data_IF_443228386481
#
_entry.id   IF_443228386481
#
_cell.length_a   1.000
_cell.length_b   1.000
_cell.length_c   1.000
_cell.angle_alpha   90.00
_cell.angle_beta   90.00
_cell.angle_gamma   90.00
#
_symmetry.space_group_name_H-M   'P 1'
#
loop_
_entity.id
_entity.type
_entity.pdbx_description
1 polymer ?
#
# COMPACT_ATOMS: atom_id res chain seq x y z
N UNK A 1 2.42 26.42 34.82
CA UNK A 1 1.90 26.53 33.64
C UNK A 1 0.59 26.05 33.46
N UNK A 2 -0.33 27.32 32.92
CA UNK A 2 -1.43 27.82 32.76
C UNK A 2 -2.39 26.49 32.33
N UNK A 3 -3.29 25.98 33.06
CA UNK A 3 -4.24 24.38 32.40
C UNK A 3 -5.24 25.16 31.13
N UNK A 4 -5.40 26.30 30.83
CA UNK A 4 -6.42 27.13 30.09
C UNK A 4 -5.87 26.71 28.50
N UNK A 5 -4.77 26.34 28.19
CA UNK A 5 -4.14 25.81 26.70
C UNK A 5 -4.54 24.90 26.27
N UNK A 6 -5.02 23.98 26.81
CA UNK A 6 -4.76 21.84 26.22
C UNK A 6 -6.73 22.24 25.91
N UNK A 7 -7.58 23.02 26.56
CA UNK A 7 -8.87 22.39 25.90
C UNK A 7 -9.15 23.05 24.68
N UNK A 8 -8.73 24.05 24.56
CA UNK A 8 -8.96 25.00 23.11
C UNK A 8 -8.23 24.16 22.24
N UNK A 9 -7.16 23.37 22.18
CA UNK A 9 -6.62 22.97 21.24
C UNK A 9 -7.28 21.42 21.11
N UNK A 10 -7.40 20.76 21.73
CA UNK A 10 -8.51 19.35 21.35
C UNK A 10 -10.09 19.83 21.08
N UNK A 11 -10.48 21.28 21.00
CA UNK A 11 -12.00 21.43 20.40
C UNK A 11 -11.71 21.54 18.53
N UNK A 12 -10.22 22.32 18.19
CA UNK A 12 -9.92 22.30 16.83
C UNK A 12 -9.59 21.23 16.26
N UNK A 13 -9.12 20.32 17.04
CA UNK A 13 -9.00 18.30 15.99
C UNK A 13 -10.28 17.49 15.92
N UNK A 14 -10.93 17.96 16.87
CA UNK A 14 -12.13 17.44 16.68
C UNK A 14 -12.95 17.91 15.44
N UNK A 15 -13.12 19.09 15.62
CA UNK A 15 -13.66 19.87 14.12
C UNK A 15 -12.98 19.46 12.61
N UNK A 16 -12.28 19.12 12.34
CA UNK A 16 -11.11 18.88 11.14
C UNK A 16 -11.73 17.34 11.13
N UNK A 17 -11.69 16.43 11.94
CA UNK A 17 -11.89 15.18 11.93
C UNK A 17 -13.27 14.85 11.27
N UNK A 18 -14.51 15.58 12.20
CA UNK A 18 -15.91 16.12 11.14
C UNK A 18 -15.95 16.36 10.26
N UNK A 19 -15.00 16.80 9.71
CA UNK A 19 -15.28 17.71 8.36
C UNK A 19 -15.00 16.93 6.71
N UNK A 20 -13.71 15.77 7.33
CA UNK A 20 -12.93 14.88 6.63
C UNK A 20 -14.28 13.64 5.92
N UNK A 21 -14.56 13.33 7.79
CA UNK A 21 -15.92 12.09 6.99
C UNK A 21 -17.20 12.17 6.13
N UNK A 22 -17.99 13.95 6.52
CA UNK A 22 -18.76 14.14 5.33
C UNK A 22 -17.99 14.74 3.87
N UNK A 23 -16.89 14.89 3.70
CA UNK A 23 -16.62 14.95 2.03
C UNK A 23 -16.64 13.26 1.11
N UNK A 24 -16.60 12.50 1.88
CA UNK A 24 -16.06 10.40 1.72
C UNK A 24 -17.41 9.99 1.56
N UNK A 25 -18.58 10.86 2.23
CA UNK A 25 -20.09 10.16 2.12
C UNK A 25 -20.84 10.75 0.92
N UNK A 26 -20.15 11.54 0.74
CA UNK A 26 -20.67 12.44 -0.97
C UNK A 26 -20.22 11.74 -2.61
N UNK A 27 -19.57 10.81 -2.55
CA UNK A 27 -18.60 10.89 -3.41
C UNK A 27 -19.22 10.03 -4.01
N UNK A 28 -20.16 8.67 -3.68
CA UNK A 28 -20.33 7.67 -3.95
C UNK A 28 -21.82 7.40 -4.88
N UNK A 29 -21.98 8.20 -5.65
CA UNK A 29 -23.47 8.79 -6.28
C UNK A 29 -23.29 9.30 -7.34
N UNK A 30 -22.83 8.77 -8.41
CA UNK A 30 -23.00 8.66 -9.84
C UNK A 30 -21.94 8.28 -10.59
N UNK A 31 -22.32 6.82 -10.79
CA UNK A 31 -21.87 6.64 -12.42
C UNK A 31 -22.48 5.08 -12.67
N UNK A 32 -23.50 4.99 -13.13
CA UNK A 32 -24.04 4.43 -14.44
C UNK A 32 -24.51 4.71 -15.41
N UNK A 33 -23.55 4.69 -16.61
CA UNK A 33 -24.01 5.43 -18.12
C UNK A 33 -24.10 3.51 -18.71
N UNK A 34 -25.42 3.81 -19.26
CA UNK A 34 -26.01 3.15 -20.17
C UNK A 34 -25.49 3.31 -21.89
N UNK A 35 -25.11 2.04 -21.86
CA UNK A 35 -24.70 1.49 -23.64
C UNK A 35 -25.88 0.43 -24.06
N UNK A 36 -26.68 0.62 -25.12
CA UNK A 36 -27.23 -0.63 -25.77
C UNK A 36 -26.80 -0.72 -26.81
N UNK A 37 -26.38 -1.89 -27.50
CA UNK A 37 -25.98 -2.45 -28.50
C UNK A 37 -26.54 -3.47 -29.34
N UNK A 38 -27.33 -3.08 -30.36
CA UNK A 38 -28.18 -3.59 -30.88
C UNK A 38 -27.37 -4.55 -32.12
N UNK A 39 -27.30 -5.80 -32.42
CA UNK A 39 -26.65 -6.83 -33.83
C UNK A 39 -28.08 -7.38 -34.61
N UNK A 40 -28.25 -7.51 -35.63
CA UNK A 40 -29.15 -7.62 -36.64
C UNK A 40 -28.23 -9.19 -36.86
N UNK A 41 -29.19 -10.50 -36.69
CA UNK A 41 -28.82 -11.95 -37.47
C UNK A 41 -29.00 -12.22 -38.91
N UNK A 42 -28.04 -12.79 -39.24
CA UNK A 42 -27.96 -13.36 -40.99
C UNK A 42 -27.80 -13.34 -42.00
N UNK A 43 -26.82 -13.91 -42.52
CA UNK A 43 -26.37 -14.61 -43.52
C UNK A 43 -27.24 -15.10 -44.75
N UNK A 44 -27.28 -14.25 -45.68
CA UNK A 44 -27.53 -14.94 -47.22
C UNK A 44 -26.44 -15.72 -48.23
N UNK A 45 -26.03 -16.80 -48.19
CA UNK A 45 -25.24 -16.97 -49.25
C UNK A 45 -25.70 -17.10 -50.72
N UNK A 46 -25.05 -16.66 -51.60
CA UNK A 46 -25.36 -16.74 -53.27
C UNK A 46 -23.79 -17.17 -53.27
N UNK A 47 -23.53 -18.01 -53.84
CA UNK A 47 -22.43 -18.37 -54.85
C UNK A 47 -22.68 -17.74 -56.28
N UNK A 48 -21.95 -16.75 -56.82
CA UNK A 48 -21.56 -16.53 -57.82
C UNK A 48 -19.72 -16.85 -58.71
N UNK A 49 -19.60 -17.62 -59.14
CA UNK A 49 -18.20 -17.69 -60.06
C UNK A 49 -18.10 -16.99 -60.95
N UNK A 50 -17.21 -16.30 -61.00
CA UNK A 50 -16.56 -16.08 -62.10
C UNK A 50 -14.29 -15.65 -61.75
N UNK A 51 -13.80 -16.43 -62.38
CA UNK A 51 -12.56 -15.93 -62.86
C UNK A 51 -12.37 -15.15 -63.83
N UNK A 52 -11.28 -14.24 -63.50
CA UNK A 52 -11.17 -13.23 -64.31
C UNK A 52 -9.93 -12.76 -63.83
N UNK A 53 -8.37 -13.19 -64.42
CA UNK A 53 -7.63 -12.22 -64.33
C UNK A 53 -7.56 -10.81 -63.82
N UNK A 54 -6.50 -10.93 -62.84
CA UNK A 54 -6.30 -9.51 -62.14
C UNK A 54 -4.28 -9.02 -61.36
N UNK A 55 -3.38 -8.67 -62.20
CA UNK A 55 -2.23 -8.22 -61.81
C UNK A 55 -1.99 -8.06 -60.33
N UNK A 56 -1.28 -9.02 -59.98
CA UNK A 56 -0.76 -8.42 -58.60
C UNK A 56 -0.99 -7.52 -57.57
N UNK A 57 -2.39 -7.83 -57.32
CA UNK A 57 -2.94 -7.52 -56.00
C UNK A 57 -1.61 -7.23 -54.97
N UNK A 58 -1.15 -5.83 -55.01
CA UNK A 58 -0.77 -6.02 -53.86
C UNK A 58 -1.16 -5.50 -52.74
N UNK A 59 -1.41 -7.23 -52.23
CA UNK A 59 -2.01 -7.21 -50.53
C UNK A 59 -0.62 -6.41 -49.58
N UNK A 60 -0.86 -5.42 -49.17
CA UNK A 60 -0.41 -4.69 -48.22
C UNK A 60 -0.84 -5.52 -47.27
N UNK A 61 -0.55 -6.74 -46.34
CA UNK A 61 -0.60 -7.30 -45.27
C UNK A 61 -0.11 -6.33 -44.50
N UNK A 62 -1.12 -6.28 -43.25
CA UNK A 62 -0.65 -5.70 -42.43
C UNK A 62 -0.83 -6.45 -41.03
N UNK A 63 -0.47 -5.92 -40.39
CA UNK A 63 -0.56 -6.84 -39.21
C UNK A 63 -0.38 -5.62 -37.58
N UNK A 64 -0.84 -5.92 -36.35
CA UNK A 64 -0.85 -5.01 -35.27
C UNK A 64 0.38 -5.40 -34.26
N UNK A 65 0.93 -4.39 -34.18
CA UNK A 65 1.95 -3.82 -33.02
C UNK A 65 1.85 -2.99 -31.97
N UNK A 66 1.90 -3.02 -30.46
CA UNK A 66 2.10 -2.23 -29.94
C UNK A 66 3.01 -0.88 -29.88
N UNK A 67 2.87 0.15 -29.75
CA UNK A 67 3.51 1.49 -30.04
C UNK A 67 2.89 2.40 -29.36
N UNK A 68 3.48 2.56 -27.94
CA UNK A 68 3.12 4.21 -27.21
C UNK A 68 2.05 3.64 -26.68
N UNK A 69 1.87 2.28 -26.20
CA UNK A 69 0.42 2.04 -25.08
C UNK A 69 -0.65 2.16 -26.52
N UNK A 70 -0.54 1.98 -27.25
CA UNK A 70 -1.37 1.92 -28.41
C UNK A 70 -0.95 0.94 -29.57
N UNK A 71 -2.05 0.02 -29.53
CA UNK A 71 -2.36 -0.91 -30.66
C UNK A 71 -2.10 -0.26 -31.93
N UNK A 72 -1.16 -0.14 -33.46
CA UNK A 72 -1.45 0.73 -34.76
C UNK A 72 -0.91 -0.60 -35.52
N UNK A 73 -1.88 -0.52 -36.71
CA UNK A 73 -1.29 -1.55 -37.39
C UNK A 73 -0.09 -1.02 -38.51
N UNK A 74 0.69 -1.69 -38.83
CA UNK A 74 1.79 -1.35 -39.48
C UNK A 74 2.07 -2.05 -40.80
N UNK A 75 2.61 -1.57 -42.02
CA UNK A 75 2.50 -2.83 -43.59
C UNK A 75 3.42 -3.80 -43.33
N UNK A 76 3.45 -4.85 -43.72
CA UNK A 76 3.62 -6.32 -43.42
C UNK A 76 3.42 -7.53 -43.47
N UNK A 77 3.72 -8.52 -43.73
CA UNK A 77 3.51 -9.59 -42.92
C UNK A 77 3.98 -9.62 -41.68
N UNK A 78 2.83 -10.22 -40.95
CA UNK A 78 3.41 -10.43 -39.67
C UNK A 78 2.47 -11.09 -38.52
N UNK A 79 2.52 -11.53 -37.31
CA UNK A 79 1.42 -12.15 -36.38
C UNK A 79 1.35 -10.97 -35.67
N UNK A 80 -0.21 -10.54 -35.64
CA UNK A 80 -0.35 -9.55 -34.61
C UNK A 80 -0.28 -9.67 -32.72
N UNK A 81 0.24 -9.16 -32.46
CA UNK A 81 0.77 -9.13 -31.13
C UNK A 81 -0.36 -8.22 -30.37
N UNK A 82 -1.07 -7.71 -30.89
CA UNK A 82 -2.25 -6.58 -30.27
C UNK A 82 -3.35 -7.37 -31.00
N UNK A 83 -4.63 -6.56 -29.99
CA UNK A 83 -6.31 -6.77 -30.97
C UNK A 83 -6.65 -5.08 -30.67
N UNK A 84 -6.66 -5.09 -29.32
CA UNK A 84 -7.11 -3.65 -28.39
C UNK A 84 -5.56 -2.72 -28.09
N UNK A 85 -5.70 -1.32 -27.94
CA UNK A 85 -4.98 -0.38 -26.99
C UNK A 85 -4.81 -1.05 -25.71
N UNK A 86 -5.42 -1.47 -24.90
CA UNK A 86 -5.51 -2.19 -23.95
C UNK A 86 -4.61 -3.37 -23.98
N UNK A 87 -4.30 -3.57 -24.59
CA UNK A 87 -3.58 -5.10 -24.80
C UNK A 87 -1.58 -4.33 -24.90
N UNK A 88 -1.73 -3.25 -25.48
CA UNK A 88 -0.33 -2.29 -25.13
C UNK A 88 0.01 -1.42 -23.84
N UNK A 89 -0.97 -1.79 -22.96
CA UNK A 89 -0.85 -0.97 -21.85
C UNK A 89 -0.22 -2.13 -20.77
N UNK A 90 1.05 -1.61 -20.72
CA UNK A 90 1.84 -2.08 -18.95
C UNK A 90 1.38 -1.41 -17.92
N UNK A 91 0.43 -2.71 -17.39
CA UNK A 91 0.59 -2.94 -16.00
C UNK A 91 1.77 -2.47 -15.34
N UNK A 92 1.76 -1.15 -14.28
CA UNK A 92 3.26 -1.09 -13.48
C UNK A 92 2.87 -2.29 -12.65
N UNK A 93 3.89 -2.99 -12.19
CA UNK A 93 4.46 -4.08 -11.60
C UNK A 93 4.56 -3.01 -10.34
N UNK A 94 4.06 -2.44 -9.21
CA UNK A 94 4.74 -1.99 -7.73
C UNK A 94 4.74 -2.82 -7.03
N UNK A 95 5.55 -2.91 -5.71
CA UNK A 95 5.68 -3.44 -4.68
C UNK A 95 4.32 -2.45 -3.69
N UNK A 96 3.96 -3.18 -2.83
CA UNK A 96 2.87 -2.97 -1.92
C UNK A 96 3.42 -3.47 -0.28
N UNK A 97 3.87 -2.51 0.46
CA UNK A 97 4.42 -2.76 1.81
C UNK A 97 3.57 -2.44 2.49
N UNK A 98 3.05 -3.47 3.18
CA UNK A 98 2.26 -3.71 4.60
C UNK A 98 3.03 -3.89 5.96
N UNK A 99 2.44 -3.25 7.21
CA UNK A 99 2.81 -4.15 8.32
C UNK A 99 1.99 -5.53 8.58
N UNK A 100 2.32 -6.77 8.55
CA UNK A 100 1.43 -7.74 9.01
C UNK A 100 1.40 -8.18 10.12
N UNK A 101 1.98 -7.67 10.93
CA UNK A 101 2.00 -7.82 12.50
C UNK A 101 2.80 -7.19 13.43
N UNK A 102 2.73 -6.42 14.62
CA UNK A 102 3.61 -6.36 15.75
C UNK A 102 3.29 -6.61 16.99
N UNK A 103 4.44 -7.04 17.80
CA UNK A 103 4.50 -7.92 19.14
C UNK A 103 5.57 -6.61 19.68
N UNK A 104 4.42 -6.80 20.92
CA UNK A 104 5.35 -5.72 22.43
C UNK A 104 5.57 -6.89 23.34
N UNK A 105 7.29 -7.02 23.65
CA UNK A 105 7.72 -8.05 24.75
C UNK A 105 8.62 -7.26 25.73
N UNK A 106 8.35 -7.65 26.90
CA UNK A 106 9.01 -6.97 28.33
C UNK A 106 10.43 -7.64 27.87
N UNK A 107 11.62 -7.23 27.58
CA UNK A 107 12.95 -8.11 27.12
C UNK A 107 13.84 -7.66 28.17
N UNK A 108 13.90 -6.77 29.20
CA UNK A 108 14.32 -6.80 30.49
C UNK A 108 13.93 -6.20 31.37
N UNK A 109 14.82 -6.51 32.69
CA UNK A 109 14.02 -5.67 34.16
C UNK A 109 14.99 -5.50 34.71
N UNK A 110 15.69 -4.55 35.40
CA UNK A 110 16.22 -3.96 36.20
C UNK A 110 16.26 -3.35 37.66
N UNK A 111 16.23 -3.98 38.95
CA UNK A 111 16.07 -3.71 40.01
C UNK A 111 17.05 -2.87 41.00
N UNK A 112 16.82 -1.62 40.73
CA UNK A 112 18.00 -0.63 41.71
C UNK A 112 18.02 -0.96 43.42
N UNK A 113 18.78 -2.00 43.87
CA UNK A 113 18.72 -2.34 45.22
C UNK A 113 18.31 -1.13 46.02
N UNK A 114 19.21 0.17 45.97
CA UNK A 114 19.31 1.51 47.04
C UNK A 114 18.09 2.32 46.62
N UNK A 115 17.63 2.18 45.65
CA UNK A 115 15.98 3.43 45.48
C UNK A 115 15.06 1.77 45.60
N UNK A 116 15.29 0.90 45.54
CA UNK A 116 13.74 -0.18 45.22
C UNK A 116 12.94 0.11 44.30
N UNK A 117 13.83 1.06 43.13
CA UNK A 117 13.12 0.96 41.63
C UNK A 117 13.46 0.03 40.27
N UNK A 118 12.28 -0.54 40.25
CA UNK A 118 12.41 -1.40 39.33
C UNK A 118 12.47 -0.70 37.49
N UNK A 119 13.22 -0.60 36.53
CA UNK A 119 13.12 -0.49 35.32
C UNK A 119 13.32 -1.25 34.56
N UNK A 120 12.33 -1.61 33.19
CA UNK A 120 11.95 -2.36 32.21
C UNK A 120 12.45 -2.10 30.96
N UNK A 121 13.11 -2.71 29.90
CA UNK A 121 13.02 -3.18 28.76
C UNK A 121 11.85 -3.45 28.03
N UNK A 122 11.52 -2.54 27.09
CA UNK A 122 10.55 -3.45 25.75
C UNK A 122 10.96 -3.07 24.34
N UNK A 123 11.09 -4.69 24.24
CA UNK A 123 11.10 -4.64 22.93
C UNK A 123 9.91 -4.63 21.65
N UNK A 124 9.64 -3.77 20.58
CA UNK A 124 8.75 -3.77 19.49
C UNK A 124 9.43 -4.56 18.49
N UNK A 125 9.25 -5.92 17.91
CA UNK A 125 9.14 -6.23 16.31
C UNK A 125 8.00 -6.21 15.93
N UNK A 126 8.31 -5.13 14.61
CA UNK A 126 7.68 -5.07 13.47
C UNK A 126 7.63 -6.25 12.25
N UNK A 127 6.74 -7.03 11.60
CA UNK A 127 6.82 -7.44 10.66
C UNK A 127 6.46 -7.28 9.67
N UNK A 128 7.38 -7.06 8.51
CA UNK A 128 7.11 -5.66 7.34
C UNK A 128 6.92 -6.78 6.30
N UNK A 129 5.74 -6.81 5.48
CA UNK A 129 5.68 -7.45 3.95
C UNK A 129 5.34 -6.54 2.81
N UNK A 130 6.40 -7.54 1.50
CA UNK A 130 5.65 -7.02 0.07
C UNK A 130 4.53 -7.88 0.19
N UNK A 131 3.33 -7.49 -0.11
CA UNK A 131 2.02 -7.93 -0.56
C UNK A 131 1.73 -7.66 -2.03
N UNK A 132 2.85 -7.00 -3.02
CA UNK A 132 2.69 -6.67 -4.15
C UNK A 132 3.54 -7.41 -5.20
N UNK A 133 3.50 -6.97 -6.81
CA UNK A 133 4.17 -7.94 -7.49
C UNK A 133 5.52 -7.44 -7.95
N UNK A 134 6.14 -6.51 -7.57
CA UNK A 134 7.38 -5.97 -7.73
C UNK A 134 7.95 -5.63 -6.41
N UNK A 135 9.46 -5.87 -6.79
CA UNK A 135 10.39 -5.99 -5.33
C UNK A 135 10.37 -4.32 -4.91
N UNK A 136 10.66 -4.36 -3.73
CA UNK A 136 10.64 -3.15 -2.48
C UNK A 136 12.17 -2.43 -2.58
N UNK A 137 12.70 -1.77 -2.77
CA UNK A 137 14.05 -0.95 -2.29
C UNK A 137 14.11 -1.05 -0.71
N UNK A 138 15.15 -0.59 -0.29
CA UNK A 138 15.51 0.28 1.17
C UNK A 138 14.56 1.17 1.41
N UNK A 139 14.10 1.31 2.24
CA UNK A 139 13.53 2.83 3.19
C UNK A 139 13.36 2.07 4.75
N UNK A 140 12.59 3.05 5.04
CA UNK A 140 12.11 3.26 6.77
C UNK A 140 11.05 2.79 7.15
N UNK A 141 10.99 2.07 8.17
CA UNK A 141 9.56 1.94 9.23
C UNK A 141 9.65 2.85 10.39
N UNK A 142 8.62 4.12 10.26
CA UNK A 142 8.63 4.49 11.76
C UNK A 142 7.46 3.98 13.10
N UNK A 143 8.55 3.51 13.98
CA UNK A 143 7.84 3.09 15.13
C UNK A 143 7.30 3.99 16.11
N UNK A 144 5.89 3.81 16.59
CA UNK A 144 6.06 4.79 17.40
C UNK A 144 5.21 4.35 18.32
N UNK A 145 6.07 4.53 20.39
CA UNK A 145 5.92 3.72 21.17
C UNK A 145 5.27 4.53 22.39
N UNK A 146 4.54 4.46 22.74
CA UNK A 146 3.47 5.60 24.24
C UNK A 146 3.53 4.68 25.56
N UNK A 147 3.24 5.73 26.31
CA UNK A 147 2.52 4.94 27.72
C UNK A 147 1.13 5.69 27.99
N UNK A 148 0.45 5.42 28.81
CA UNK A 148 -0.78 5.91 29.14
C UNK A 148 -0.69 7.65 29.30
N UNK A 149 0.57 7.91 30.25
CA UNK A 149 1.08 9.24 30.61
C UNK A 149 1.96 10.23 29.98
N UNK A 150 3.09 9.67 29.17
CA UNK A 150 4.01 10.36 28.34
C UNK A 150 3.85 10.06 27.07
N UNK A 151 4.01 11.18 26.38
CA UNK A 151 3.74 11.66 24.85
C UNK A 151 4.32 10.72 24.00
N UNK A 152 3.94 10.20 22.85
CA UNK A 152 5.02 9.17 21.85
C UNK A 152 5.95 9.72 21.71
N UNK A 153 6.70 8.55 21.72
CA UNK A 153 8.29 8.26 21.38
C UNK A 153 8.64 7.64 19.56
N UNK A 154 8.94 8.34 18.75
CA UNK A 154 8.65 8.10 17.49
C UNK A 154 10.17 7.90 17.18
N UNK A 155 10.67 5.96 16.73
CA UNK A 155 12.12 6.38 16.01
C UNK A 155 11.74 5.60 14.41
N UNK A 156 12.90 5.97 13.71
CA UNK A 156 12.94 5.39 12.13
C UNK A 156 14.48 4.11 12.57
N UNK A 157 12.96 3.38 11.74
CA UNK A 157 14.23 2.09 11.93
C UNK A 157 14.23 2.21 10.40
N UNK A 158 15.63 1.34 9.95
CA UNK A 158 15.74 0.77 8.52
C UNK A 158 15.15 -0.13 8.60
N UNK A 159 14.69 -0.51 7.05
CA UNK A 159 13.91 -1.66 6.86
C UNK A 159 14.59 -1.98 5.36
N UNK A 160 15.11 -3.10 4.93
CA UNK A 160 16.14 -3.93 3.83
C UNK A 160 14.53 -3.79 3.02
N UNK A 161 15.49 -3.98 1.49
CA UNK A 161 14.71 -4.42 0.63
C UNK A 161 14.44 -5.73 0.81
N UNK A 162 12.72 -6.01 -0.11
CA UNK A 162 11.80 -6.53 0.71
C UNK A 162 11.09 -7.12 -1.42
N UNK A 163 11.80 -8.50 -1.20
CA UNK A 163 11.37 -8.94 -3.02
C UNK A 163 9.94 -9.10 -2.72
N UNK A 164 8.91 -9.21 -4.09
CA UNK A 164 7.42 -9.35 -4.35
C UNK A 164 7.14 -10.83 -2.87
N UNK A 165 6.27 -10.43 -2.59
CA UNK A 165 5.84 -11.48 -1.50
C UNK A 165 6.42 -11.82 -0.36
N UNK A 166 7.61 -11.61 -0.11
CA UNK A 166 8.69 -11.76 1.54
C UNK A 166 8.22 -10.92 2.49
N UNK A 167 9.11 -11.21 3.65
CA UNK A 167 8.71 -10.15 4.53
C UNK A 167 10.14 -10.35 5.35
N UNK A 168 10.11 -9.23 6.59
CA UNK A 168 11.16 -8.70 6.93
C UNK A 168 10.75 -8.76 8.86
N UNK A 169 11.50 -8.87 9.57
CA UNK A 169 11.27 -8.16 11.26
C UNK A 169 12.30 -7.04 10.90
N UNK A 170 11.68 -6.22 11.71
CA UNK A 170 12.69 -4.87 12.13
C UNK A 170 11.94 -4.91 13.72
N UNK A 171 13.26 -4.52 15.17
CA UNK A 171 13.19 -4.15 15.50
C UNK A 171 13.47 -3.22 16.74
N UNK A 172 12.84 -2.78 17.29
CA UNK A 172 13.05 -0.87 18.57
C UNK A 172 12.80 -1.67 19.55
N UNK A 173 14.23 -1.13 20.85
CA UNK A 173 13.87 -0.94 22.09
C UNK A 173 13.84 0.00 22.49
N UNK A 174 12.88 0.13 23.72
CA UNK A 174 12.22 1.08 24.81
C UNK A 174 12.75 0.68 26.37
N UNK A 175 14.12 1.52 26.84
CA UNK A 175 14.42 1.46 27.93
C UNK A 175 14.08 2.50 29.22
N UNK A 176 14.14 2.33 30.56
CA UNK A 176 14.07 3.06 31.06
C UNK A 176 12.78 3.08 31.57
N UNK A 177 11.70 2.23 31.58
CA UNK A 177 10.22 1.69 31.64
C UNK A 177 9.94 1.80 33.27
N UNK A 178 9.19 2.69 33.39
CA UNK A 178 8.23 1.88 34.84
C UNK A 178 7.32 0.67 34.65
N UNK A 179 6.26 0.21 35.62
CA UNK A 179 5.34 -0.24 35.48
C UNK A 179 4.16 0.78 34.97
N UNK A 180 3.19 -0.18 34.06
CA UNK A 180 2.02 0.49 33.33
C UNK A 180 1.95 0.08 32.35
N UNK A 181 0.46 0.97 30.99
CA UNK A 181 0.29 0.88 29.97
C UNK A 181 1.44 1.20 28.83
N UNK A 182 1.04 0.78 28.28
CA UNK A 182 2.40 0.85 26.66
C UNK A 182 1.12 0.56 25.73
N UNK A 183 2.05 1.05 24.55
CA UNK A 183 1.37 0.76 23.48
C UNK A 183 1.89 1.18 22.42
N UNK A 184 2.32 0.74 20.81
CA UNK A 184 3.01 0.94 19.83
C UNK A 184 1.85 0.84 18.63
N UNK A 185 2.37 1.82 18.22
CA UNK A 185 1.95 1.60 15.91
C UNK A 185 3.01 1.38 15.16
N UNK A 186 2.97 1.51 14.24
CA UNK A 186 3.89 1.34 13.16
C UNK A 186 3.36 1.70 11.74
N UNK A 187 4.17 2.45 11.02
CA UNK A 187 4.22 3.17 9.42
C UNK A 187 5.64 2.32 8.99
N UNK A 188 5.28 1.42 7.62
CA UNK A 188 6.57 0.88 6.78
C UNK A 188 6.33 2.07 5.94
N UNK A 189 7.44 2.38 5.18
CA UNK A 189 7.72 3.44 4.44
C UNK A 189 7.41 4.82 5.09
N UNK A 190 8.09 4.96 5.75
CA UNK A 190 7.73 6.34 6.68
C UNK A 190 8.13 7.49 6.05
N UNK A 191 9.06 7.35 5.41
CA UNK A 191 9.17 8.58 4.34
C UNK A 191 8.79 8.62 3.16
N UNK A 192 7.72 8.06 3.09
CA UNK A 192 6.92 8.05 1.29
C UNK A 192 8.06 7.69 0.26
N UNK A 193 9.24 6.87 0.37
CA UNK A 193 9.88 6.88 -0.29
C UNK A 193 9.89 5.76 -2.06
N UNK A 194 8.85 4.98 -1.36
CA UNK A 194 8.44 3.91 -2.50
C UNK A 194 6.90 4.35 -3.05
N UNK A 195 7.25 4.15 -4.46
CA UNK A 195 5.78 4.53 -4.59
C UNK A 195 5.21 3.08 -4.53
N UNK A 196 4.12 2.73 -4.69
CA UNK A 196 3.63 1.24 -3.85
C UNK A 196 1.93 1.30 -4.83
N UNK A 197 1.55 0.22 -5.11
CA UNK A 197 0.43 -0.20 -5.59
C UNK A 197 -0.80 0.17 -4.81
N UNK A 198 -0.80 0.50 -2.78
CA UNK A 198 -1.53 1.14 -1.94
C UNK A 198 -0.82 1.58 -1.19
N UNK A 199 -1.16 3.20 -1.27
CA UNK A 199 -0.60 3.78 -0.01
C UNK A 199 -1.09 3.66 1.23
N UNK A 200 -2.42 3.11 1.23
CA UNK A 200 -3.40 3.62 2.14
C UNK A 200 -2.92 2.13 3.36
N UNK A 201 -2.11 1.34 2.63
CA UNK A 201 -2.14 0.11 3.90
C UNK A 201 -0.39 0.23 4.42
N UNK A 202 -0.32 1.06 4.34
CA UNK A 202 1.64 1.01 5.55
C UNK A 202 1.07 1.27 6.74
N UNK A 203 -0.01 1.47 7.34
CA UNK A 203 0.31 1.41 8.56
C UNK A 203 -0.72 0.29 9.60
N UNK A 204 0.11 -0.06 10.85
CA UNK A 204 -0.75 -1.11 11.35
C UNK A 204 -1.34 -0.26 12.86
N UNK A 205 -2.54 -1.09 13.12
CA UNK A 205 -3.21 -0.50 14.11
C UNK A 205 -2.07 -0.30 15.71
N UNK A 206 -3.25 -0.21 16.85
CA UNK A 206 -2.38 -0.22 17.78
C UNK A 206 -2.39 -1.09 18.83
N UNK A 207 -1.62 -1.27 18.87
CA UNK A 207 -0.90 -2.64 20.20
C UNK A 207 -0.58 -2.29 21.23
N UNK A 208 -0.98 -3.55 22.09
CA UNK A 208 -1.07 -2.61 23.81
C UNK A 208 -0.10 -3.93 24.45
N UNK A 209 0.22 -2.94 25.65
CA UNK A 209 1.21 -4.18 26.94
C UNK A 209 0.97 -3.65 27.72
N UNK A 210 1.05 -4.63 29.10
CA UNK A 210 1.18 -4.32 30.33
C UNK A 210 2.24 -4.41 30.81
N UNK A 211 2.96 -3.39 31.36
CA UNK A 211 4.56 -4.28 32.11
C UNK A 211 4.29 -3.69 33.71
N UNK A 212 4.51 -4.85 34.22
CA UNK A 212 4.07 -6.11 35.10
C UNK A 212 5.50 -6.05 36.23
N UNK A 213 5.59 -6.46 37.54
CA UNK A 213 6.59 -7.42 38.10
C UNK A 213 6.43 -8.64 37.39
N UNK A 214 7.65 -9.54 36.93
CA UNK A 214 7.29 -10.89 36.76
C UNK A 214 7.14 -11.53 37.89
N UNK A 215 5.91 -12.28 37.57
CA UNK A 215 5.61 -13.06 39.12
C UNK A 215 6.80 -13.81 39.85
#
# INVERSE_FOLDING_TARGET
>A
MDKRGSVLVILIFVALIGVSLIVYFLMEKENTSDEDEELPDEINESSNNNELNDSSSIINETHAICSNNSCVEVEGAGDDNCSTDSDCQLEEVLPDLIISNISLTVSDEETNETTNVTLYEVTVSVVVKNIGDADANQSVTRVSFASDSFPLSSGNCFTPAISAGQETTIESSYEDLEKGRYSATAFVDGLLKIKESNEENNGFGIVKLTVSDKD
#
